data_IF_671007170017
#
_entry.id   IF_671007170017
#
_cell.length_a   1.000
_cell.length_b   1.000
_cell.length_c   1.000
_cell.angle_alpha   90.00
_cell.angle_beta   90.00
_cell.angle_gamma   90.00
#
_symmetry.space_group_name_H-M   'P 1'
#
loop_
_entity.id
_entity.type
_entity.pdbx_description
1 polymer ?
#
# COMPACT_ATOMS: atom_id res chain seq x y z
N UNK A 1 -22.63 -23.62 7.77
CA UNK A 1 -22.15 -22.99 6.40
C UNK A 1 -20.88 -22.45 6.86
N UNK A 2 -19.84 -22.65 6.22
CA UNK A 2 -18.02 -22.51 6.29
C UNK A 2 -18.41 -20.75 7.15
N UNK A 3 -17.45 -20.88 7.87
CA UNK A 3 -17.08 -19.33 8.11
C UNK A 3 -15.66 -19.37 7.34
N UNK A 4 -15.59 -18.64 6.56
CA UNK A 4 -14.19 -18.16 5.46
C UNK A 4 -13.65 -17.34 6.75
N UNK A 5 -12.52 -17.96 7.13
CA UNK A 5 -11.47 -16.95 7.64
C UNK A 5 -11.10 -15.63 6.69
N UNK A 6 -11.92 -14.68 6.97
CA UNK A 6 -12.20 -13.15 6.12
C UNK A 6 -9.92 -12.36 6.74
N UNK A 7 -8.89 -13.20 6.48
CA UNK A 7 -7.86 -12.89 6.29
C UNK A 7 -7.37 -12.21 5.09
N UNK A 8 -8.22 -11.13 4.95
CA UNK A 8 -7.59 -10.39 3.73
C UNK A 8 -7.06 -9.39 4.65
N UNK A 9 -5.78 -8.60 3.98
CA UNK A 9 -4.74 -7.97 4.81
C UNK A 9 -5.91 -6.46 4.74
N UNK A 10 -5.80 -5.65 5.51
CA UNK A 10 -5.70 -4.67 5.89
C UNK A 10 -4.69 -2.95 6.02
N UNK A 11 -4.39 -2.40 5.13
CA UNK A 11 -3.50 -1.92 4.85
C UNK A 11 -3.97 -0.53 5.57
N UNK A 12 -3.07 0.62 5.90
CA UNK A 12 -3.34 1.93 6.52
C UNK A 12 -3.29 2.32 5.36
N UNK A 13 -4.02 3.61 4.53
CA UNK A 13 -3.86 4.91 3.91
C UNK A 13 -3.62 6.20 4.14
N UNK A 14 -3.37 6.70 3.82
CA UNK A 14 -2.76 8.23 4.00
C UNK A 14 -3.37 9.62 3.24
N UNK A 15 -3.99 10.30 4.00
CA UNK A 15 -4.51 11.69 3.21
C UNK A 15 -3.30 12.66 2.60
N UNK A 16 -3.68 12.22 1.15
CA UNK A 16 -2.89 13.63 0.12
C UNK A 16 -4.35 14.48 -0.05
N UNK A 17 -3.76 15.67 0.26
CA UNK A 17 -4.91 16.76 -0.01
C UNK A 17 -4.97 17.19 -1.23
N UNK A 18 -5.79 17.58 -2.65
CA UNK A 18 -5.87 18.57 -3.23
C UNK A 18 -6.59 19.42 -3.23
N UNK A 19 -6.87 20.22 -4.53
CA UNK A 19 -8.05 21.20 -4.30
C UNK A 19 -9.09 21.30 -4.72
N UNK A 20 -9.78 19.95 -4.71
CA UNK A 20 -11.20 19.39 -4.98
C UNK A 20 -10.80 18.11 -4.19
N UNK A 21 -10.49 17.94 -2.72
CA UNK A 21 -11.14 17.03 -1.94
C UNK A 21 -9.40 15.97 -1.40
N UNK A 22 -9.48 15.09 -1.22
CA UNK A 22 -8.22 14.02 -0.94
C UNK A 22 -8.04 13.26 -1.71
N UNK A 23 -7.23 11.95 -2.35
CA UNK A 23 -6.75 11.07 -2.67
C UNK A 23 -5.87 10.16 -1.45
N UNK A 24 -5.96 9.08 -1.33
CA UNK A 24 -5.62 8.11 -0.18
C UNK A 24 -4.15 7.34 -0.87
N UNK A 25 -3.42 7.58 -0.05
CA UNK A 25 -1.99 6.34 -0.56
C UNK A 25 -1.71 5.54 0.31
N UNK A 26 -1.07 4.48 -0.52
CA UNK A 26 -1.41 3.15 0.69
C UNK A 26 0.13 2.61 0.38
N UNK A 27 0.64 2.31 1.13
CA UNK A 27 2.21 1.79 1.53
C UNK A 27 2.00 0.21 0.68
N UNK A 28 2.88 0.33 -0.82
CA UNK A 28 2.55 -1.77 -0.93
C UNK A 28 3.99 -2.06 -0.80
N UNK A 29 4.42 -2.74 0.67
CA UNK A 29 5.38 -3.21 0.76
C UNK A 29 6.21 -3.90 -0.43
N UNK A 30 5.16 -4.96 -1.35
CA UNK A 30 5.90 -5.95 -2.19
C UNK A 30 6.38 -5.03 -3.39
N UNK A 31 5.82 -4.04 -3.78
CA UNK A 31 6.09 -3.13 -5.10
C UNK A 31 7.10 -2.01 -4.44
N UNK A 32 7.43 -1.99 -3.25
CA UNK A 32 8.16 -1.03 -2.41
C UNK A 32 7.97 0.54 -2.77
N UNK A 33 7.08 1.04 -3.08
CA UNK A 33 5.94 2.18 -3.74
C UNK A 33 4.95 2.62 -2.80
N UNK A 34 4.52 3.82 -3.12
CA UNK A 34 3.55 4.37 -2.90
C UNK A 34 2.39 4.81 -3.82
N UNK A 35 0.78 3.80 -3.69
CA UNK A 35 -0.32 3.55 -4.80
C UNK A 35 -0.80 4.95 -4.36
N UNK A 36 -1.33 5.27 -5.48
CA UNK A 36 -2.69 6.51 -5.28
C UNK A 36 -3.50 5.39 -5.35
N UNK A 37 -5.06 6.07 -5.02
CA UNK A 37 -6.39 6.02 -5.02
C UNK A 37 -6.80 7.08 -5.42
N UNK A 38 -7.66 7.09 -6.20
CA UNK A 38 -8.56 8.08 -6.90
C UNK A 38 -9.36 9.37 -5.77
N UNK A 39 -9.86 10.31 -6.15
CA UNK A 39 -10.78 10.97 -5.15
C UNK A 39 -11.57 9.61 -4.12
N UNK A 40 -11.56 9.96 -3.19
CA UNK A 40 -12.24 9.27 -1.93
C UNK A 40 -12.59 9.57 -0.59
N UNK A 41 -14.24 9.21 -0.89
CA UNK A 41 -14.93 10.56 0.25
C UNK A 41 -15.40 9.33 1.70
N UNK A 42 -14.25 8.02 2.00
CA UNK A 42 -14.22 7.02 2.80
C UNK A 42 -14.05 7.90 4.25
N UNK A 43 -14.58 7.80 4.75
CA UNK A 43 -14.53 8.15 6.57
C UNK A 43 -13.24 7.75 7.13
N UNK A 44 -12.85 9.05 7.81
CA UNK A 44 -11.57 8.48 8.75
C UNK A 44 -11.65 7.35 9.31
N UNK A 45 -11.62 6.40 9.65
CA UNK A 45 -11.66 5.27 10.43
C UNK A 45 -12.46 4.22 9.78
N UNK A 46 -12.66 4.54 8.74
CA UNK A 46 -13.31 3.31 7.69
C UNK A 46 -12.56 2.71 6.71
N UNK A 47 -12.83 1.44 6.00
CA UNK A 47 -12.69 0.55 5.15
C UNK A 47 -13.04 0.62 3.86
N UNK A 48 -12.06 0.52 2.84
CA UNK A 48 -12.51 0.56 1.60
C UNK A 48 -11.63 -0.47 0.87
N UNK A 49 -12.53 -1.39 -0.43
CA UNK A 49 -11.85 -2.30 -0.93
C UNK A 49 -10.68 -1.57 -2.31
N UNK A 50 -9.11 -2.63 -2.07
CA UNK A 50 -9.21 -2.39 -3.57
C UNK A 50 -8.44 -3.91 -4.16
N UNK A 51 -9.10 -3.77 -5.50
CA UNK A 51 -8.28 -4.39 -6.00
C UNK A 51 -7.46 -5.45 -6.54
N UNK A 52 -6.88 -6.53 -6.43
CA UNK A 52 -5.47 -6.81 -6.46
C UNK A 52 -4.65 -6.17 -8.05
N UNK A 53 -3.63 -5.88 -8.12
CA UNK A 53 -2.92 -5.03 -8.76
C UNK A 53 -1.59 -4.97 -8.40
N UNK A 54 -0.65 -5.84 -7.70
CA UNK A 54 0.53 -5.58 -7.73
C UNK A 54 1.29 -6.56 -8.95
N UNK A 55 2.44 -5.38 -9.11
CA UNK A 55 3.02 -6.29 -10.37
C UNK A 55 4.25 -7.03 -10.06
N UNK A 56 4.39 -7.13 -8.58
CA UNK A 56 5.19 -8.23 -7.95
C UNK A 56 5.07 -9.70 -7.99
N UNK A 57 5.61 -10.76 -8.74
CA UNK A 57 5.16 -11.70 -9.44
C UNK A 57 4.84 -12.63 -7.54
N UNK A 58 5.95 -12.48 -6.48
CA UNK A 58 5.61 -12.95 -5.29
C UNK A 58 4.46 -12.13 -4.28
N UNK A 59 3.99 -11.65 -4.83
CA UNK A 59 2.93 -10.68 -3.89
C UNK A 59 1.93 -11.53 -3.59
N UNK A 60 1.52 -11.69 -2.96
CA UNK A 60 0.03 -11.94 -2.35
C UNK A 60 -1.25 -10.80 -3.13
N UNK A 61 -0.88 -9.74 -3.23
CA UNK A 61 -1.86 -8.60 -3.75
C UNK A 61 -1.86 -8.40 -5.19
N UNK A 62 -0.94 -9.90 -5.85
CA UNK A 62 -0.75 -9.74 -6.83
C UNK A 62 -2.41 -10.62 -7.70
N UNK A 63 -2.69 -11.77 -6.65
CA UNK A 63 -4.20 -12.37 -7.23
C UNK A 63 -5.19 -11.97 -5.82
N UNK A 64 -4.89 -11.80 -4.59
CA UNK A 64 -5.83 -11.70 -3.84
C UNK A 64 -5.91 -9.78 -3.58
N UNK A 65 -7.19 -9.60 -3.27
CA UNK A 65 -7.93 -7.99 -2.96
C UNK A 65 -6.97 -8.17 -1.85
N UNK A 66 -7.36 -6.71 -1.61
CA UNK A 66 -7.16 -6.17 0.02
C UNK A 66 -7.79 -5.24 0.38
N UNK A 67 -7.98 -4.88 1.78
CA UNK A 67 -8.67 -3.60 2.06
C UNK A 67 -7.68 -2.49 2.88
N UNK A 68 -8.14 -1.19 2.61
CA UNK A 68 -7.41 -0.10 3.21
C UNK A 68 -8.53 0.63 3.98
N UNK A 69 -7.92 0.72 5.27
CA UNK A 69 -8.01 1.51 6.61
C UNK A 69 -7.59 3.31 6.28
N UNK A 70 -8.83 3.87 6.13
CA UNK A 70 -8.53 5.43 5.78
C UNK A 70 -8.11 6.36 7.68
N UNK A 71 -7.09 6.25 7.82
CA UNK A 71 -6.20 6.87 8.82
C UNK A 71 -6.24 8.40 8.83
N UNK A 72 -6.04 8.94 9.87
CA UNK A 72 -6.57 10.50 9.92
C UNK A 72 -5.17 11.11 9.94
N UNK A 73 -3.77 10.28 9.21
CA UNK A 73 -2.44 10.94 8.82
C UNK A 73 -2.17 11.67 7.34
N UNK A 74 -1.49 12.72 7.55
CA UNK A 74 -1.00 12.72 5.98
C UNK A 74 -0.18 12.15 5.73
N UNK A 75 -0.36 12.51 4.24
CA UNK A 75 0.60 11.18 3.72
C UNK A 75 1.78 12.22 3.73
N UNK A 76 2.31 12.95 3.41
CA UNK A 76 3.02 14.03 4.02
C UNK A 76 3.99 13.64 5.04
N UNK A 77 3.44 13.27 5.85
CA UNK A 77 3.82 12.77 7.35
C UNK A 77 4.22 10.94 6.76
N UNK A 78 3.18 10.49 6.35
CA UNK A 78 3.98 8.74 6.49
C UNK A 78 4.90 8.86 5.64
N UNK A 79 4.94 9.80 4.60
CA UNK A 79 5.84 9.54 3.22
C UNK A 79 7.52 9.95 3.90
N UNK A 80 7.79 10.38 5.04
CA UNK A 80 9.01 10.64 5.37
C UNK A 80 9.62 9.31 6.05
N UNK A 81 8.74 8.35 6.60
CA UNK A 81 9.43 7.09 7.08
C UNK A 81 9.60 6.04 6.58
N UNK A 82 8.97 6.21 5.27
CA UNK A 82 9.64 4.56 4.39
C UNK A 82 10.55 5.22 3.39
N UNK A 83 11.24 4.98 2.94
CA UNK A 83 12.03 4.51 1.66
C UNK A 83 11.61 3.79 0.70
N UNK A 84 11.62 4.45 -0.79
CA UNK A 84 10.95 3.80 -1.73
C UNK A 84 11.92 3.04 -2.71
N UNK A 85 11.69 1.91 -3.46
CA UNK A 85 12.58 1.50 -4.73
C UNK A 85 12.75 2.72 -5.31
N UNK A 86 14.33 2.71 -6.35
CA UNK A 86 14.59 2.89 -6.99
C UNK A 86 14.01 2.37 -8.57
N UNK A 87 14.35 3.37 -9.60
CA UNK A 87 13.61 2.90 -10.78
C UNK A 87 14.19 0.95 -10.92
N UNK A 88 15.60 0.83 -10.77
CA UNK A 88 16.36 -0.22 -11.06
C UNK A 88 15.75 -1.27 -10.19
N UNK A 89 15.52 -1.28 -8.81
CA UNK A 89 14.95 -2.14 -8.04
C UNK A 89 13.44 -2.28 -8.31
N UNK A 90 12.72 -1.23 -8.52
CA UNK A 90 11.36 -1.61 -8.92
C UNK A 90 11.27 -2.48 -10.36
N UNK A 91 12.29 -2.09 -11.49
CA UNK A 91 12.71 -3.21 -12.57
C UNK A 91 12.99 -4.74 -12.20
N UNK A 92 13.75 -4.74 -11.07
CA UNK A 92 13.97 -6.13 -10.72
C UNK A 92 12.88 -6.54 -9.42
N UNK A 93 12.10 -6.18 -8.79
CA UNK A 93 11.00 -6.61 -8.72
C UNK A 93 10.29 -7.17 -9.10
N UNK A 94 9.74 -6.41 -10.38
CA UNK A 94 8.79 -6.97 -11.52
C UNK A 94 9.21 -8.00 -12.01
N UNK A 95 10.64 -7.98 -12.29
CA UNK A 95 11.21 -9.34 -13.04
C UNK A 95 11.42 -10.53 -12.07
N UNK A 96 10.97 -10.35 -10.74
CA UNK A 96 10.64 -11.58 -9.47
C UNK A 96 12.27 -11.36 -8.96
N UNK A 97 13.25 -10.73 -9.20
CA UNK A 97 14.64 -10.79 -8.61
C UNK A 97 14.39 -9.80 -7.40
N UNK A 98 14.70 -10.89 -6.34
CA UNK A 98 14.43 -10.06 -5.07
C UNK A 98 15.91 -10.10 -4.36
N UNK A 99 16.50 -8.71 -4.52
CA UNK A 99 17.66 -9.16 -3.45
C UNK A 99 17.78 -8.46 -1.91
N UNK A 100 18.34 -8.42 -0.86
CA UNK A 100 18.78 -8.61 0.04
C UNK A 100 18.35 -6.80 0.38
N UNK A 101 18.53 -5.88 -0.31
CA UNK A 101 18.23 -4.47 -0.35
C UNK A 101 16.58 -4.50 -0.54
N UNK A 102 16.19 -5.19 -1.21
CA UNK A 102 14.44 -5.36 -1.78
C UNK A 102 14.12 -5.58 -0.14
N UNK A 103 14.46 -6.68 0.52
CA UNK A 103 13.68 -7.75 1.47
C UNK A 103 13.89 -6.60 2.73
N UNK A 104 14.85 -5.77 2.75
CA UNK A 104 14.90 -4.20 3.75
C UNK A 104 13.99 -3.42 3.24
N UNK A 105 13.97 -3.45 2.38
CA UNK A 105 12.62 -1.99 1.76
C UNK A 105 11.33 -2.94 2.24
N UNK A 106 10.92 -3.75 1.65
CA UNK A 106 9.73 -4.66 2.58
C UNK A 106 9.62 -4.58 3.86
N UNK A 107 10.53 -4.76 4.32
CA UNK A 107 9.99 -4.88 5.97
C UNK A 107 9.78 -3.69 6.70
N UNK A 108 10.02 -2.47 5.72
CA UNK A 108 9.74 -0.96 6.44
C UNK A 108 7.84 -1.41 6.40
N UNK A 109 7.52 -0.82 7.51
CA UNK A 109 5.33 -0.01 7.59
C UNK A 109 5.56 0.95 7.91
N UNK A 110 4.84 2.16 7.25
CA UNK A 110 4.64 3.34 7.83
C UNK A 110 4.15 3.31 8.98
N UNK A 111 4.45 4.47 9.40
CA UNK A 111 4.06 4.97 10.83
C UNK A 111 2.94 5.71 10.85
N UNK A 112 1.76 4.64 11.20
CA UNK A 112 0.09 4.97 11.57
C UNK A 112 -0.07 5.50 12.36
N UNK A 113 0.20 5.86 13.17
CA UNK A 113 -0.12 6.61 14.78
C UNK A 113 -0.74 6.08 15.95
#
# INVERSE_FOLDING_TARGET
MARSNDTTPVLPSFLEPHAHGHSLRVWCRWCCDWHSHGHDDTPVGDTTHRGAHCYAPDSEYNETDYWIRVTGIPFSTARKTIRTATAAQQRAIRDGRISEAVQQLRAQEPDAG
#
